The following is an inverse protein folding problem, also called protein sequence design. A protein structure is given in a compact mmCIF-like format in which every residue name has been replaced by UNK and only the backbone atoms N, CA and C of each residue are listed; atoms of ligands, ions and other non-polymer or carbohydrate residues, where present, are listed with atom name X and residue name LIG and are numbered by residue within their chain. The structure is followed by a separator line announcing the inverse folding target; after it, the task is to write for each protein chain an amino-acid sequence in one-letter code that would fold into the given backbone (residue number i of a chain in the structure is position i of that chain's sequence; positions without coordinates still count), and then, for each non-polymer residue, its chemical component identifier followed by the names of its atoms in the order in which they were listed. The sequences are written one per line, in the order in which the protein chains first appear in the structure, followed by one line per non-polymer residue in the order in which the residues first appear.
data_IF_428942017173
#
_entry.id   IF_428942017173
#
_cell.length_a   1.000
_cell.length_b   1.000
_cell.length_c   1.000
_cell.angle_alpha   90.00
_cell.angle_beta   90.00
_cell.angle_gamma   90.00
#
_symmetry.space_group_name_H-M   'P 1'
#
loop_
_entity.id
_entity.type
_entity.pdbx_description
1 polymer ?
#
# COMPACT_ATOMS: atom_id res chain seq x y z
N UNK A 1 23.37 47.97 22.00
CA UNK A 1 21.74 47.97 21.63
C UNK A 1 21.79 46.72 20.53
N UNK A 2 21.54 45.59 20.94
CA UNK A 2 21.46 44.67 19.90
C UNK A 2 19.70 44.89 19.31
N UNK A 3 19.41 45.01 18.41
CA UNK A 3 18.03 45.43 17.64
C UNK A 3 17.73 43.61 17.80
N UNK A 4 16.82 43.49 18.22
CA UNK A 4 16.23 41.98 17.97
C UNK A 4 15.06 42.19 16.67
N UNK A 5 15.67 41.68 15.60
CA UNK A 5 15.49 41.43 14.76
C UNK A 5 14.15 40.44 14.34
N UNK A 6 12.81 41.00 14.57
CA UNK A 6 12.00 40.31 14.30
C UNK A 6 12.14 39.16 13.14
N UNK A 7 11.95 37.77 13.02
CA UNK A 7 11.67 37.77 11.56
C UNK A 7 10.67 36.45 10.95
N UNK A 8 9.40 36.81 12.21
CA UNK A 8 8.74 36.25 12.12
C UNK A 8 7.96 36.77 10.69
N UNK A 9 8.04 38.02 10.44
CA UNK A 9 6.89 38.32 9.49
C UNK A 9 7.14 38.18 7.71
N UNK A 10 8.90 38.13 7.80
CA UNK A 10 9.20 38.43 5.99
C UNK A 10 9.83 36.72 5.71
N UNK A 11 8.65 36.10 5.34
CA UNK A 11 8.94 34.58 4.62
C UNK A 11 9.01 35.23 2.97
N UNK A 12 10.41 34.88 2.55
CA UNK A 12 10.49 35.23 1.16
C UNK A 12 9.49 34.21 -0.08
N UNK A 13 9.11 34.74 -0.89
CA UNK A 13 8.17 34.40 -1.95
C UNK A 13 8.77 33.00 -2.47
N UNK A 14 10.24 33.03 -2.54
CA UNK A 14 11.08 31.76 -3.17
C UNK A 14 10.94 30.49 -1.93
N UNK A 15 10.82 31.29 -0.75
CA UNK A 15 10.82 29.92 0.42
C UNK A 15 9.48 29.24 0.27
N UNK A 16 8.28 30.17 -0.06
CA UNK A 16 6.98 29.35 0.09
C UNK A 16 6.71 28.89 -1.44
N UNK A 17 7.22 29.44 -2.36
CA UNK A 17 7.04 28.21 -3.71
C UNK A 17 7.78 27.30 -3.52
N UNK A 18 9.35 26.82 -2.89
CA UNK A 18 9.74 25.86 -2.95
C UNK A 18 8.95 24.86 -2.04
N UNK A 19 8.20 25.60 -0.72
CA UNK A 19 7.65 24.63 0.24
C UNK A 19 6.11 24.09 -0.76
N UNK A 20 5.61 25.27 -1.37
CA UNK A 20 4.26 24.74 -2.32
C UNK A 20 4.57 23.64 -2.93
N UNK A 21 5.74 23.91 -4.25
CA UNK A 21 6.15 22.87 -5.06
C UNK A 21 6.40 21.63 -4.52
N UNK A 22 6.72 21.08 -3.79
CA UNK A 22 7.13 19.96 -2.50
C UNK A 22 6.10 19.49 -1.80
N UNK A 23 5.20 19.96 -1.57
CA UNK A 23 3.80 19.45 -1.04
C UNK A 23 2.94 19.58 -1.84
N UNK A 24 3.29 19.56 -3.10
CA UNK A 24 2.14 19.28 -4.43
C UNK A 24 3.01 18.22 -4.72
N UNK A 25 4.23 18.06 -5.36
CA UNK A 25 4.14 16.88 -5.30
C UNK A 25 4.57 15.74 -4.77
N UNK A 26 4.79 15.96 -3.08
CA UNK A 26 4.08 15.20 -2.34
C UNK A 26 2.71 14.48 -2.29
N UNK A 27 1.58 15.52 -2.56
CA UNK A 27 0.59 15.49 -3.00
C UNK A 27 -0.12 14.77 -4.00
N UNK A 28 0.59 14.58 -5.21
CA UNK A 28 0.86 14.06 -6.60
C UNK A 28 0.80 12.47 -6.30
N UNK A 29 2.23 12.49 -5.37
CA UNK A 29 2.54 11.27 -4.88
C UNK A 29 1.28 10.66 -3.65
N UNK A 30 0.59 10.87 -4.30
CA UNK A 30 -1.07 10.28 -3.37
C UNK A 30 -0.13 8.93 -2.29
N UNK A 31 -0.68 9.25 -0.65
CA UNK A 31 -0.55 8.55 0.33
C UNK A 31 -0.50 6.83 -0.20
N UNK A 32 0.52 6.06 -0.60
CA UNK A 32 0.59 4.70 -0.95
C UNK A 32 -0.51 3.98 -0.08
N UNK A 33 -1.34 3.60 -0.46
CA UNK A 33 -2.17 2.81 0.85
C UNK A 33 -1.56 1.57 0.55
N UNK A 34 -1.03 1.08 1.88
CA UNK A 34 -0.21 0.18 2.06
C UNK A 34 -1.59 -1.30 2.14
N UNK A 35 -1.87 -2.48 1.80
CA UNK A 35 -2.60 -3.10 2.42
C UNK A 35 -2.24 -3.81 3.90
N UNK A 36 -3.22 -3.64 4.50
CA UNK A 36 -2.99 -4.82 6.19
C UNK A 36 -2.78 -5.84 5.79
N UNK A 37 -2.46 -6.88 6.90
CA UNK A 37 -2.68 -8.32 6.56
C UNK A 37 -3.93 -8.27 6.46
N UNK A 38 -5.12 -8.17 7.08
CA UNK A 38 -6.94 -8.16 6.83
C UNK A 38 -7.05 -8.27 5.60
N UNK A 39 -6.39 -7.26 4.78
CA UNK A 39 -6.98 -6.72 3.46
C UNK A 39 -6.53 -8.22 2.66
N UNK A 40 -4.66 -8.11 2.80
CA UNK A 40 -3.78 -9.57 1.97
C UNK A 40 -4.85 -10.74 2.11
N UNK A 41 -5.47 -10.66 3.16
CA UNK A 41 -5.84 -12.34 3.75
C UNK A 41 -7.42 -12.22 2.45
N UNK A 42 -8.02 -11.43 2.54
CA UNK A 42 -9.38 -10.58 1.95
C UNK A 42 -9.19 -11.27 0.15
N UNK A 43 -8.09 -10.29 -0.31
CA UNK A 43 -7.91 -10.86 -1.74
C UNK A 43 -7.15 -12.09 -1.80
N UNK A 44 -6.72 -12.59 -0.89
CA UNK A 44 -5.87 -14.29 -1.07
C UNK A 44 -7.12 -14.93 -1.01
N UNK A 45 -8.38 -15.20 -0.26
CA UNK A 45 -9.62 -15.59 -0.53
C UNK A 45 -10.31 -15.13 -1.51
N UNK A 46 -10.20 -14.32 -2.04
CA UNK A 46 -11.23 -14.21 -3.48
C UNK A 46 -10.53 -14.88 -4.30
N UNK A 47 -9.26 -14.09 -4.38
CA UNK A 47 -8.09 -14.99 -5.63
C UNK A 47 -8.43 -17.04 -5.03
N UNK A 48 -8.39 -17.34 -4.29
CA UNK A 48 -8.53 -18.75 -4.41
C UNK A 48 -9.94 -19.03 -4.63
N UNK A 49 -10.59 -18.39 -4.39
CA UNK A 49 -12.02 -18.65 -4.90
C UNK A 49 -12.23 -18.75 -6.55
N UNK A 50 -11.51 -17.78 -6.64
CA UNK A 50 -11.08 -17.66 -8.36
C UNK A 50 -9.93 -18.76 -8.64
N UNK A 51 -9.14 -19.30 -8.16
CA UNK A 51 -8.03 -20.32 -8.81
C UNK A 51 -8.77 -21.91 -9.33
N UNK A 52 -9.54 -21.99 -9.11
CA UNK A 52 -10.59 -23.14 -9.79
C UNK A 52 -9.82 -23.82 -10.99
N UNK A 53 -8.29 -24.00 -11.33
CA UNK A 53 -7.58 -24.81 -12.18
C UNK A 53 -6.59 -23.82 -12.94
N UNK A 54 -6.28 -23.15 -11.50
CA UNK A 54 -5.17 -21.70 -12.13
C UNK A 54 -3.79 -22.28 -11.32
N UNK A 55 -2.88 -22.42 -12.40
CA UNK A 55 -1.55 -22.84 -12.12
C UNK A 55 -0.90 -22.24 -10.49
N UNK A 56 0.01 -22.95 -9.97
CA UNK A 56 -0.02 -22.06 -8.95
C UNK A 56 1.33 -21.29 -8.78
N UNK A 57 2.16 -20.96 -9.83
CA UNK A 57 2.92 -19.63 -10.16
C UNK A 57 2.23 -18.80 -10.83
N UNK A 58 0.64 -18.86 -11.32
CA UNK A 58 -0.20 -17.58 -11.55
C UNK A 58 -0.93 -17.22 -10.55
N UNK A 59 -0.57 -17.58 -9.56
CA UNK A 59 -1.56 -17.53 -7.83
C UNK A 59 -1.40 -15.78 -7.13
N UNK A 60 0.05 -15.71 -7.33
CA UNK A 60 0.45 -14.72 -6.54
C UNK A 60 0.33 -13.60 -7.49
N UNK A 61 0.25 -13.78 -8.86
CA UNK A 61 0.34 -12.45 -9.51
C UNK A 61 -1.27 -11.76 -9.70
N UNK A 62 -2.18 -13.03 -9.48
CA UNK A 62 -3.73 -13.30 -9.28
C UNK A 62 -4.10 -12.01 -8.42
N UNK A 63 -3.31 -12.46 -7.46
CA UNK A 63 -3.20 -11.69 -5.41
C UNK A 63 -3.18 -10.51 -5.76
N UNK A 64 -1.93 -10.18 -6.34
CA UNK A 64 -0.92 -8.71 -6.44
C UNK A 64 -2.01 -7.80 -7.00
N UNK A 65 -2.71 -8.55 -8.95
CA UNK A 65 -3.57 -7.84 -9.32
C UNK A 65 -4.88 -7.20 -8.71
N UNK A 66 -5.87 -8.00 -8.05
CA UNK A 66 -6.85 -7.99 -6.88
C UNK A 66 -6.61 -6.70 -5.85
N UNK A 67 -5.51 -6.52 -5.75
CA UNK A 67 -4.51 -5.46 -4.24
C UNK A 67 -4.53 -4.02 -5.43
N UNK A 68 -4.23 -4.24 -6.75
CA UNK A 68 -3.90 -2.87 -7.21
C UNK A 68 -5.15 -3.03 -8.05
N UNK A 69 -6.65 -3.57 -8.15
CA UNK A 69 -7.77 -3.05 -8.49
C UNK A 69 -8.68 -2.20 -7.02
N UNK A 70 -7.98 -3.11 -6.37
CA UNK A 70 -8.35 -2.37 -4.89
C UNK A 70 -7.96 -0.62 -4.88
N UNK A 71 -6.23 -0.61 -5.17
CA UNK A 71 -5.93 0.71 -4.92
C UNK A 71 -5.21 0.60 -3.86
N UNK A 72 -4.69 -0.44 -3.64
CA UNK A 72 -3.43 -0.69 -3.28
C UNK A 72 -1.95 -0.59 -3.40
N UNK A 73 -0.92 -0.14 -3.01
CA UNK A 73 0.33 -0.51 -3.03
C UNK A 73 0.89 -1.66 -3.21
N UNK A 74 1.02 -2.47 -3.98
CA UNK A 74 1.50 -3.84 -3.76
C UNK A 74 3.31 -3.58 -3.36
N UNK A 75 4.07 -2.71 -3.75
CA UNK A 75 5.04 -2.97 -3.39
C UNK A 75 5.96 -3.99 -2.04
N UNK A 76 5.31 -3.74 -1.23
CA UNK A 76 5.46 -4.99 -0.15
C UNK A 76 4.88 -6.13 -0.03
N UNK A 77 3.74 -6.26 -0.91
CA UNK A 77 3.82 -7.74 -0.73
C UNK A 77 4.49 -8.89 -1.47
N UNK A 78 5.09 -9.23 -0.64
CA UNK A 78 5.70 -10.14 -0.86
C UNK A 78 5.12 -11.73 -1.32
N UNK A 79 5.98 -12.32 -2.05
CA UNK A 79 5.17 -14.01 -2.92
C UNK A 79 5.16 -14.97 -1.38
N UNK A 80 6.23 -14.61 -0.75
CA UNK A 80 6.08 -15.39 0.74
C UNK A 80 5.15 -15.30 1.13
N UNK A 81 5.01 -14.06 1.69
CA UNK A 81 3.50 -13.56 2.55
C UNK A 81 2.36 -14.37 2.24
N UNK A 82 2.06 -14.05 0.73
CA UNK A 82 0.91 -14.31 0.08
C UNK A 82 0.75 -15.92 0.25
N UNK A 83 1.88 -16.80 0.35
CA UNK A 83 1.74 -18.33 0.51
C UNK A 83 1.39 -18.83 1.67
N UNK A 84 2.43 -18.21 2.63
CA UNK A 84 1.85 -17.79 4.10
C UNK A 84 0.19 -18.08 5.01
N UNK A 85 -0.25 -16.48 4.44
CA UNK A 85 -1.40 -16.23 4.19
C UNK A 85 -2.57 -17.60 3.47
N UNK A 86 -2.12 -18.06 2.29
CA UNK A 86 -2.91 -18.96 1.37
C UNK A 86 -2.97 -19.98 2.52
N UNK A 87 -1.70 -20.49 3.21
CA UNK A 87 -1.59 -22.04 3.80
C UNK A 87 -2.44 -21.94 5.10
N UNK A 88 -2.43 -20.87 5.98
CA UNK A 88 -3.06 -20.58 7.22
C UNK A 88 -4.54 -20.43 6.82
N UNK A 89 -4.99 -19.68 5.62
CA UNK A 89 -6.36 -19.72 5.23
C UNK A 89 -6.76 -21.43 4.90
N UNK A 90 -6.28 -22.41 4.37
CA UNK A 90 -6.26 -23.25 3.72
C UNK A 90 -6.58 -24.09 5.26
N UNK A 91 -5.44 -24.06 5.59
CA UNK A 91 -5.45 -25.42 7.28
C UNK A 91 -6.51 -24.78 7.88
N UNK A 92 -6.91 -23.55 8.13
CA UNK A 92 -8.01 -22.99 8.99
C UNK A 92 -9.43 -22.79 8.13
N UNK A 93 -9.98 -23.21 6.99
CA UNK A 93 -10.77 -23.37 6.07
C UNK A 93 -11.17 -25.39 6.17
N UNK A 94 -10.05 -26.05 5.92
CA UNK A 94 -10.36 -27.15 6.47
C UNK A 94 -10.38 -27.81 7.67
N UNK A 95 -9.98 -27.13 8.30
CA UNK A 95 -9.87 -27.74 9.98
C UNK A 95 -12.10 -27.38 10.30
N UNK A 96 -12.65 -26.61 9.83
CA UNK A 96 -13.84 -26.01 9.86
C UNK A 96 -14.88 -26.37 9.01
N UNK A 97 -14.54 -27.55 8.11
CA UNK A 97 -15.91 -27.92 7.68
C UNK A 97 -15.97 -29.89 8.20
#
# INVERSE_FOLDING_TARGET
MIEEIDYSEYIPEDLLQEIMEYEEENKRRGKRIFPSSRDIVEAVKEAALMARGIHPDEFPDLVLKILQEQGFDTGYVTVKRIWVCLFICFYVFIHRL
#
